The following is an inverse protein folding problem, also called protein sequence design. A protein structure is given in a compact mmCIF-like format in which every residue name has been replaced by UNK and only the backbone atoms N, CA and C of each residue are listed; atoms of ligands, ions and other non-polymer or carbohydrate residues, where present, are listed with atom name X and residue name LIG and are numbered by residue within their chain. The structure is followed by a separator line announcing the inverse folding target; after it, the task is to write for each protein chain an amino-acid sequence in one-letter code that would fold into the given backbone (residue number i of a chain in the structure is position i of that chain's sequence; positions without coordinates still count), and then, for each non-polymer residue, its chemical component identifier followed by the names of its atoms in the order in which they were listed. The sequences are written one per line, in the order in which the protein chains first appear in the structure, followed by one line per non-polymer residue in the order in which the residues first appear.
data_IF_812950996147
#
_entry.id   IF_812950996147
#
_cell.length_a   1.000
_cell.length_b   1.000
_cell.length_c   1.000
_cell.angle_alpha   90.00
_cell.angle_beta   90.00
_cell.angle_gamma   90.00
#
_symmetry.space_group_name_H-M   'P 1'
#
loop_
_entity.id
_entity.type
_entity.pdbx_description
1 polymer ?
#
# COMPACT_ATOMS: atom_id res chain seq x y z
N UNK A 1 17.47 -19.25 12.47
CA UNK A 1 15.86 -18.46 12.18
C UNK A 1 15.77 -18.36 10.92
N UNK A 2 14.71 -18.19 10.19
CA UNK A 2 14.44 -18.05 8.67
C UNK A 2 14.48 -16.77 8.47
N UNK A 3 15.34 -15.92 7.92
CA UNK A 3 15.39 -14.08 7.27
C UNK A 3 13.70 -14.44 6.40
N UNK A 4 14.00 -13.14 6.38
CA UNK A 4 12.93 -12.27 5.54
C UNK A 4 12.94 -13.03 4.25
N UNK A 5 14.52 -12.60 3.99
CA UNK A 5 14.52 -12.81 2.40
C UNK A 5 14.56 -14.13 1.80
N UNK A 6 15.64 -15.01 2.54
CA UNK A 6 14.89 -17.05 2.79
C UNK A 6 13.73 -17.06 2.66
N UNK A 7 12.72 -16.51 3.65
CA UNK A 7 11.45 -16.58 3.58
C UNK A 7 10.62 -16.34 2.50
N UNK A 8 11.16 -15.22 1.73
CA UNK A 8 10.59 -14.42 0.57
C UNK A 8 11.06 -15.19 -1.02
N UNK A 9 12.23 -15.84 -0.93
CA UNK A 9 12.72 -16.78 -2.28
C UNK A 9 12.12 -18.51 -1.65
N UNK A 10 11.43 -18.54 -0.88
CA UNK A 10 11.56 -20.12 -0.75
C UNK A 10 9.75 -20.24 -1.20
N UNK A 11 10.10 -21.63 -1.97
CA UNK A 11 8.65 -22.16 -2.25
C UNK A 11 8.59 -21.03 -3.75
N UNK A 12 8.43 -21.82 -5.17
CA UNK A 12 8.75 -20.91 -6.24
C UNK A 12 7.45 -19.47 -6.69
N UNK A 13 6.92 -20.28 -7.14
CA UNK A 13 5.69 -19.08 -7.69
C UNK A 13 5.04 -18.09 -6.30
N UNK A 14 5.12 -16.57 -6.29
CA UNK A 14 4.39 -15.72 -5.37
C UNK A 14 3.77 -14.92 -6.11
N UNK A 15 2.67 -14.44 -4.67
CA UNK A 15 2.25 -13.26 -4.85
C UNK A 15 2.14 -12.48 -4.01
N UNK A 16 2.68 -10.81 -4.36
CA UNK A 16 2.77 -9.91 -3.58
C UNK A 16 1.51 -8.79 -3.97
N UNK A 17 1.11 -7.79 -3.17
CA UNK A 17 0.73 -6.91 -2.72
C UNK A 17 1.20 -5.41 -2.61
N UNK A 18 0.80 -4.51 -3.39
CA UNK A 18 1.13 -3.20 -3.26
C UNK A 18 0.26 -1.91 -2.00
N UNK A 19 0.92 -1.57 -0.91
CA UNK A 19 0.62 -0.74 -0.26
C UNK A 19 0.07 0.36 -0.45
N UNK A 20 -0.90 1.11 -0.04
CA UNK A 20 -1.20 0.92 1.60
C UNK A 20 -2.39 -0.12 1.88
N UNK A 21 -3.01 -0.44 0.66
CA UNK A 21 -4.42 -1.70 0.33
C UNK A 21 -5.41 -0.46 1.03
N UNK A 22 -5.74 0.83 0.63
CA UNK A 22 -6.90 1.50 1.05
C UNK A 22 -7.88 1.52 -0.10
N UNK A 23 -7.73 1.24 -1.47
CA UNK A 23 -8.45 0.72 -2.44
C UNK A 23 -9.02 1.85 -2.88
N UNK A 24 -8.55 3.02 -3.13
CA UNK A 24 -8.54 4.41 -3.73
C UNK A 24 -9.05 4.24 -5.16
N UNK A 25 -8.45 3.17 -5.97
CA UNK A 25 -8.65 3.03 -7.51
C UNK A 25 -10.33 2.15 -7.73
N UNK A 26 -11.14 2.28 -6.23
CA UNK A 26 -11.82 1.63 -6.81
C UNK A 26 -13.34 2.72 -6.80
N UNK A 27 -14.70 2.70 -7.45
CA UNK A 27 -15.20 3.84 -7.43
C UNK A 27 -16.08 3.86 -5.55
N UNK A 28 -16.05 2.92 -4.77
CA UNK A 28 -16.18 2.77 -3.17
C UNK A 28 -15.31 3.59 -2.91
N UNK A 29 -13.73 3.34 -3.23
CA UNK A 29 -12.35 4.02 -2.72
C UNK A 29 -12.44 5.44 -2.77
N UNK A 30 -12.60 5.38 -3.75
CA UNK A 30 -12.91 7.25 -3.96
C UNK A 30 -13.66 7.78 -3.66
N UNK A 31 -15.20 7.64 -3.30
CA UNK A 31 -16.22 7.75 -2.72
C UNK A 31 -16.07 8.45 -1.02
N UNK A 32 -15.38 7.07 -0.79
CA UNK A 32 -14.91 7.33 0.97
C UNK A 32 -13.35 8.43 0.68
N UNK A 33 -12.59 8.53 -0.03
CA UNK A 33 -11.57 9.48 0.04
C UNK A 33 -11.88 10.41 -0.35
N UNK A 34 -13.03 11.64 -1.15
CA UNK A 34 -13.69 12.54 -1.15
C UNK A 34 -14.71 12.92 -0.02
N UNK A 35 -15.27 11.65 0.80
CA UNK A 35 -15.92 12.34 2.25
C UNK A 35 -15.13 12.14 3.17
N UNK A 36 -14.15 11.88 3.41
CA UNK A 36 -13.08 11.77 3.89
C UNK A 36 -11.73 13.51 3.52
N UNK A 37 -11.94 13.72 2.78
CA UNK A 37 -11.30 14.93 2.35
C UNK A 37 -9.96 14.59 1.83
N UNK A 38 -9.45 13.57 1.62
CA UNK A 38 -7.91 13.39 0.78
C UNK A 38 -8.03 13.57 -0.34
N UNK A 39 -6.80 13.84 -0.72
CA UNK A 39 -6.43 14.29 -2.20
C UNK A 39 -6.38 12.79 -2.98
N UNK A 40 -6.59 12.91 -4.16
CA UNK A 40 -5.97 11.88 -4.89
C UNK A 40 -4.55 11.36 -4.70
N UNK A 41 -4.40 10.01 -4.71
CA UNK A 41 -3.02 9.25 -4.63
C UNK A 41 -2.38 10.14 -2.97
N UNK A 42 -3.40 10.14 -1.84
CA UNK A 42 -2.79 10.13 -0.92
C UNK A 42 -3.56 9.45 0.50
N UNK A 43 -2.99 8.38 0.61
CA UNK A 43 -2.79 6.91 0.96
C UNK A 43 -3.93 7.12 2.36
N UNK A 44 -4.79 6.19 2.93
CA UNK A 44 -5.49 5.96 4.06
C UNK A 44 -4.82 5.22 4.62
N UNK A 45 -4.24 5.49 5.70
CA UNK A 45 -3.13 4.40 6.81
C UNK A 45 -3.92 3.64 7.81
N UNK A 46 -5.08 4.62 8.20
CA UNK A 46 -5.62 4.30 8.98
C UNK A 46 -6.00 2.71 9.74
N UNK A 47 -6.28 1.50 8.25
CA UNK A 47 -6.46 0.47 8.64
C UNK A 47 -5.29 -0.43 8.21
N UNK A 48 -3.63 0.21 7.65
CA UNK A 48 -3.17 -0.42 6.78
C UNK A 48 -1.97 -1.57 7.26
N UNK A 49 -2.49 -1.71 9.30
CA UNK A 49 -1.82 -2.36 9.89
C UNK A 49 -2.69 -4.25 9.90
N UNK A 50 -4.08 -3.40 9.74
CA UNK A 50 -5.06 -4.80 10.32
C UNK A 50 -4.85 -5.37 8.54
N UNK A 51 -5.23 -4.75 7.45
CA UNK A 51 -4.48 -5.25 5.83
C UNK A 51 -3.65 -6.02 5.77
N UNK A 52 -2.14 -5.80 6.71
CA UNK A 52 -1.08 -6.10 6.61
C UNK A 52 -1.37 -7.58 7.03
N UNK A 53 -1.52 -7.11 8.24
CA UNK A 53 -1.82 -8.86 9.24
C UNK A 53 -2.64 -9.47 8.20
N UNK A 54 -3.77 -9.01 7.52
CA UNK A 54 -5.03 -10.04 7.08
C UNK A 54 -3.80 -10.53 5.25
N UNK A 55 -2.87 -10.07 5.10
CA UNK A 55 -2.03 -10.08 3.72
C UNK A 55 -1.32 -11.40 4.59
N UNK A 56 -0.75 -11.55 5.48
CA UNK A 56 -0.08 -12.31 5.76
C UNK A 56 -1.03 -13.64 6.33
N UNK A 57 -1.86 -13.35 6.80
CA UNK A 57 -3.06 -14.26 6.94
C UNK A 57 -3.30 -15.37 5.82
N UNK A 58 -3.69 -14.30 5.06
CA UNK A 58 -4.04 -14.82 3.63
C UNK A 58 -2.92 -15.43 3.16
N UNK A 59 -1.50 -15.77 3.19
CA UNK A 59 -0.85 -15.99 2.24
C UNK A 59 0.02 -15.65 1.10
N UNK A 60 -0.19 -14.34 1.34
CA UNK A 60 0.40 -13.14 0.46
C UNK A 60 2.29 -12.98 1.06
N UNK A 61 3.00 -12.87 -0.33
CA UNK A 61 4.00 -13.28 0.27
C UNK A 61 4.83 -11.91 0.35
N UNK A 62 4.28 -10.77 0.04
CA UNK A 62 5.39 -9.64 0.52
C UNK A 62 3.97 -8.69 0.19
N UNK A 63 4.43 -7.32 0.77
CA UNK A 63 3.94 -6.45 1.05
C UNK A 63 4.96 -5.32 0.39
N UNK A 64 4.76 -4.35 -0.60
CA UNK A 64 5.38 -3.25 -1.55
C UNK A 64 4.93 -2.23 -1.31
N UNK A 65 5.81 -1.26 -1.03
CA UNK A 65 5.42 0.42 -0.86
C UNK A 65 6.26 0.91 -1.96
N UNK A 66 5.94 1.86 -2.41
CA UNK A 66 6.88 3.09 -3.42
C UNK A 66 6.77 4.42 -2.38
N UNK A 67 7.99 5.00 -2.28
CA UNK A 67 8.35 6.31 -1.78
C UNK A 67 8.40 6.87 -3.29
N UNK A 68 7.85 8.23 -2.93
CA UNK A 68 8.04 9.50 -4.14
C UNK A 68 8.48 10.50 -3.57
N UNK A 69 9.99 10.96 -3.63
CA UNK A 69 10.37 11.88 -2.30
C UNK A 69 10.40 13.47 -3.60
N UNK A 70 9.57 13.36 -4.44
CA UNK A 70 8.96 14.78 -5.32
C UNK A 70 7.92 14.63 -5.76
N UNK A 71 7.68 15.87 -5.54
CA UNK A 71 6.05 16.64 -6.08
C UNK A 71 5.78 16.76 -7.19
N UNK A 72 5.49 15.85 -8.08
CA UNK A 72 4.94 16.00 -9.68
C UNK A 72 3.67 16.25 -9.78
N UNK A 73 3.18 17.67 -9.94
CA UNK A 73 1.67 17.69 -10.37
C UNK A 73 1.26 16.81 -11.35
N UNK A 74 2.09 16.80 -12.59
CA UNK A 74 1.41 16.02 -14.04
C UNK A 74 2.05 14.34 -13.63
N UNK A 75 2.56 13.62 -12.53
CA UNK A 75 2.35 12.32 -12.36
C UNK A 75 1.27 11.71 -11.35
N UNK A 76 0.67 12.85 -10.76
CA UNK A 76 -0.62 12.35 -10.15
C UNK A 76 -0.67 11.34 -9.23
N UNK A 77 0.12 11.45 -8.20
CA UNK A 77 0.36 10.68 -6.49
C UNK A 77 0.82 12.14 -5.74
N UNK A 78 0.23 11.49 -4.99
CA UNK A 78 0.47 12.29 -3.55
C UNK A 78 1.79 12.45 -2.84
N UNK A 79 3.11 12.31 -3.79
CA UNK A 79 4.40 12.22 -3.13
C UNK A 79 4.60 12.01 -2.21
N UNK A 80 5.94 12.59 -1.07
CA UNK A 80 6.06 12.65 0.10
C UNK A 80 4.83 13.10 0.97
N UNK A 81 3.92 12.78 2.01
CA UNK A 81 3.11 13.16 2.59
C UNK A 81 2.99 12.76 3.94
N UNK A 82 4.28 12.37 4.86
CA UNK A 82 4.39 11.98 5.68
C UNK A 82 5.53 12.24 6.47
N UNK A 83 6.29 13.02 5.79
CA UNK A 83 7.79 13.31 6.32
C UNK A 83 8.28 14.72 5.73
N UNK A 84 8.01 15.87 6.84
CA UNK A 84 7.98 17.16 6.04
C UNK A 84 9.74 17.12 7.39
#
# INVERSE_FOLDING_TARGET
MTTPLERLTAGGFSIGLEAPLDHDWTPAGDQARRRDGRQFGEPDLARHAELAQLADRLGYRALWVRDVPLYDPSFGDAAQVFEV
#
